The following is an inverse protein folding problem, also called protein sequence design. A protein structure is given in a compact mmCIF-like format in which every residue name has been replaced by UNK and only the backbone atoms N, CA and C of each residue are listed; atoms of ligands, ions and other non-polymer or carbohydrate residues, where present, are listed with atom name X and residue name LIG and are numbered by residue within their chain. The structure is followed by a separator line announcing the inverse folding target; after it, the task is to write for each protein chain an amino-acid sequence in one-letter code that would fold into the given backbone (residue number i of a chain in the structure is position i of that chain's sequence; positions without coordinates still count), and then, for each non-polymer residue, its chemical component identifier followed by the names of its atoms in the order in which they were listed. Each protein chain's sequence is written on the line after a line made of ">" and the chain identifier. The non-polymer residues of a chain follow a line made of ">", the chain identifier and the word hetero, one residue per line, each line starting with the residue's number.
data_IF_354500660170
#
_entry.id   IF_354500660170
#
_cell.length_a   1.000
_cell.length_b   1.000
_cell.length_c   1.000
_cell.angle_alpha   90.00
_cell.angle_beta   90.00
_cell.angle_gamma   90.00
#
_symmetry.space_group_name_H-M   'P 1'
#
loop_
_entity.id
_entity.type
_entity.pdbx_description
1 polymer ?
#
# COMPACT_ATOMS: atom_id res chain seq x y z
N UNK A 1 15.95 -11.14 6.58
CA UNK A 1 15.01 -11.13 6.27
C UNK A 1 14.12 -10.01 5.54
N UNK A 2 13.85 -10.93 4.74
CA UNK A 2 13.64 -9.31 3.82
C UNK A 2 12.47 -8.74 4.25
N UNK A 3 11.60 -9.38 4.65
CA UNK A 3 10.55 -8.95 4.81
C UNK A 3 10.36 -7.56 5.89
N UNK A 4 10.03 -6.68 5.50
CA UNK A 4 10.15 -5.17 6.07
C UNK A 4 8.91 -4.84 6.18
N UNK A 5 8.38 -4.27 7.15
CA UNK A 5 7.37 -3.49 7.13
C UNK A 5 6.53 -2.77 5.99
N UNK A 6 7.37 -2.09 5.67
CA UNK A 6 7.37 -1.26 4.44
C UNK A 6 7.43 -1.69 2.82
N UNK A 7 6.74 -1.44 1.83
CA UNK A 7 7.12 -1.46 0.42
C UNK A 7 7.68 -0.46 0.05
N UNK A 8 8.61 -0.88 -0.88
CA UNK A 8 8.88 0.19 -1.95
C UNK A 8 8.23 0.40 -3.43
N UNK A 9 8.69 1.40 -3.87
CA UNK A 9 7.24 1.72 -5.02
C UNK A 9 7.80 0.85 -5.77
N UNK A 10 8.67 0.10 -6.43
CA UNK A 10 9.17 -0.91 -7.34
C UNK A 10 8.55 -2.10 -6.60
N UNK A 11 8.28 -2.33 -5.50
CA UNK A 11 7.47 -3.45 -5.17
C UNK A 11 6.39 -3.34 -5.14
N UNK A 12 5.26 -2.15 -5.15
CA UNK A 12 3.84 -2.00 -5.22
C UNK A 12 3.51 -2.29 -6.95
N UNK A 13 4.71 -1.46 -7.93
CA UNK A 13 4.36 -1.41 -9.14
C UNK A 13 4.30 -3.02 -9.32
N UNK A 14 5.67 -3.82 -9.12
CA UNK A 14 5.03 -5.26 -9.55
C UNK A 14 3.92 -6.14 -8.69
N UNK A 15 3.17 -5.56 -7.98
CA UNK A 15 2.67 -6.04 -7.59
C UNK A 15 1.02 -5.51 -7.77
N UNK A 16 1.27 -4.55 -8.44
CA UNK A 16 0.07 -4.22 -8.70
C UNK A 16 0.02 -4.27 -10.54
N UNK A 17 1.15 -4.90 -11.41
CA UNK A 17 1.42 -4.35 -12.72
C UNK A 17 1.29 -3.39 -13.19
N UNK A 18 1.59 -2.58 -12.31
CA UNK A 18 1.96 -1.19 -13.17
C UNK A 18 2.91 -0.63 -13.32
N UNK A 19 3.08 0.75 -13.84
CA UNK A 19 4.18 1.33 -13.69
C UNK A 19 5.04 2.33 -12.30
N UNK A 20 6.38 2.22 -12.65
CA UNK A 20 7.00 2.83 -11.18
C UNK A 20 6.14 4.04 -11.11
N UNK A 21 5.69 5.23 -11.56
CA UNK A 21 5.10 6.55 -11.67
C UNK A 21 3.77 6.32 -11.21
N UNK A 22 2.72 5.65 -11.44
CA UNK A 22 1.60 4.76 -10.75
C UNK A 22 1.87 4.59 -9.69
N UNK A 23 2.79 3.95 -9.22
CA UNK A 23 2.59 3.12 -7.78
C UNK A 23 2.81 4.71 -6.66
N UNK A 24 4.29 5.53 -7.33
CA UNK A 24 4.71 6.21 -6.47
C UNK A 24 3.32 6.96 -6.13
N UNK A 25 2.80 7.12 -7.00
CA UNK A 25 0.93 8.44 -7.11
C UNK A 25 0.88 7.91 -6.01
N UNK A 26 0.18 6.36 -6.11
CA UNK A 26 -0.52 5.66 -4.94
C UNK A 26 -0.19 5.49 -3.64
N UNK A 27 0.84 5.44 -3.39
CA UNK A 27 2.09 5.56 -2.62
C UNK A 27 1.69 6.66 -1.57
N UNK A 28 2.00 7.65 -2.43
CA UNK A 28 1.36 9.17 -1.54
C UNK A 28 0.04 9.06 -1.57
N UNK A 29 -0.45 8.98 -2.20
CA UNK A 29 -1.99 8.65 -1.76
C UNK A 29 -2.36 8.14 -0.52
N UNK A 30 -1.99 6.88 0.31
CA UNK A 30 -1.99 6.30 0.43
C UNK A 30 -1.29 6.61 2.21
N UNK A 31 0.08 7.32 1.86
CA UNK A 31 0.44 7.89 3.12
C UNK A 31 -0.19 9.48 3.53
N UNK A 32 -0.85 9.36 2.98
CA UNK A 32 -1.43 10.80 3.31
C UNK A 32 -2.60 10.33 4.31
N UNK A 33 -3.77 9.29 3.62
CA UNK A 33 -4.16 8.55 4.79
C UNK A 33 -3.57 8.58 5.85
N UNK A 34 -2.50 7.85 5.92
CA UNK A 34 -2.24 7.71 7.22
C UNK A 34 -1.91 8.36 8.11
N UNK A 35 -1.44 9.82 7.37
CA UNK A 35 -0.59 10.41 8.05
C UNK A 35 -1.89 11.24 8.84
N UNK A 36 -2.81 11.28 8.23
CA UNK A 36 -4.24 11.75 8.72
C UNK A 36 -4.79 10.75 10.17
N UNK A 37 -4.16 9.54 10.00
CA UNK A 37 -4.43 8.73 11.27
C UNK A 37 -3.74 9.13 12.62
N UNK A 38 -2.61 10.07 12.21
CA UNK A 38 -1.43 9.78 13.20
C UNK A 38 -0.15 8.87 13.36
N UNK A 39 -0.33 8.04 11.80
CA UNK A 39 0.33 6.99 11.59
C UNK A 39 1.67 7.70 11.39
N UNK A 40 2.77 7.61 11.10
CA UNK A 40 3.98 7.51 10.52
C UNK A 40 4.58 7.34 9.37
N UNK A 41 4.64 8.21 8.58
CA UNK A 41 4.97 7.70 6.73
C UNK A 41 6.21 7.92 6.55
N UNK A 42 6.63 6.78 5.80
CA UNK A 42 8.11 7.37 4.83
C UNK A 42 7.73 7.26 3.29
N UNK A 43 8.61 8.63 3.16
CA UNK A 43 8.14 9.22 1.23
C UNK A 43 9.08 7.75 0.93
N UNK A 44 7.99 7.44 -0.28
CA UNK A 44 8.65 6.80 -1.44
C UNK A 44 8.43 4.83 -0.45
N UNK A 45 7.81 5.02 0.23
CA UNK A 45 7.11 3.35 0.95
C UNK A 45 5.97 3.72 1.31
N UNK A 46 5.30 2.29 1.67
CA UNK A 46 3.78 2.09 2.48
C UNK A 46 4.12 1.35 2.88
N UNK A 47 2.90 1.32 4.44
CA UNK A 47 3.00 0.19 5.05
C UNK A 47 2.76 -1.23 4.31
N UNK A 48 3.49 -2.21 4.59
CA UNK A 48 2.51 -3.58 3.65
C UNK A 48 1.26 -4.08 4.29
N UNK A 49 1.00 -3.92 5.60
CA UNK A 49 -0.24 -4.26 6.19
C UNK A 49 -1.29 -3.44 5.51
N UNK A 50 -0.56 -2.33 5.66
CA UNK A 50 -1.69 -1.43 5.29
C UNK A 50 -2.35 -1.76 3.12
N UNK A 51 -1.21 -1.44 2.88
CA UNK A 51 -1.49 -2.20 1.06
C UNK A 51 -2.21 -2.77 1.11
N UNK A 52 -1.79 -4.35 1.57
CA UNK A 52 -2.05 -4.95 1.47
C UNK A 52 -4.06 -4.89 1.93
N UNK A 53 -4.56 -4.69 3.07
CA UNK A 53 -5.68 -4.15 3.47
C UNK A 53 -6.67 -3.58 2.50
N UNK A 54 -5.89 -2.13 1.99
CA UNK A 54 -6.50 -1.56 1.06
C UNK A 54 -6.76 -2.29 -0.55
N UNK A 55 -5.79 -3.29 -0.43
CA UNK A 55 -5.70 -3.81 -1.80
C UNK A 55 -6.92 -5.06 -2.00
N UNK A 56 -5.89 -5.79 -0.99
CA UNK A 56 -6.64 -7.24 -0.88
C UNK A 56 -7.67 -7.44 0.52
N UNK A 57 -7.48 -7.02 1.25
CA UNK A 57 -8.61 -6.92 2.32
C UNK A 57 -10.23 -6.46 2.34
N UNK A 58 -10.16 -5.59 1.58
CA UNK A 58 -11.34 -4.90 0.86
C UNK A 58 -12.15 -5.98 -0.17
N UNK A 59 -11.38 -6.58 -1.07
CA UNK A 59 -11.85 -7.43 -1.70
C UNK A 59 -12.47 -8.79 -0.99
N UNK A 60 -11.38 -9.02 0.19
CA UNK A 60 -11.82 -10.24 0.60
C UNK A 60 -13.32 -9.77 1.52
N UNK A 61 -13.57 -9.07 1.92
CA UNK A 61 -14.88 -8.72 2.55
C UNK A 61 -15.78 -8.63 1.60
N UNK A 62 -15.64 -8.10 0.31
CA UNK A 62 -16.60 -7.71 -0.61
C UNK A 62 -16.99 -9.48 -1.27
N UNK A 63 -15.64 -10.23 -1.46
CA UNK A 63 -16.38 -11.67 -1.26
C UNK A 63 -17.01 -12.23 -0.78
N UNK A 64 -16.61 -12.00 0.95
CA UNK A 64 -17.41 -12.51 2.15
C UNK A 64 -18.97 -12.02 2.17
N UNK A 65 -19.15 -10.92 2.08
CA UNK A 65 -20.50 -10.22 2.06
C UNK A 65 -21.22 -11.52 1.04
N UNK A 66 -20.88 -11.88 -0.05
CA UNK A 66 -22.10 -12.69 -0.49
C UNK A 66 -22.50 -14.00 0.11
#
# INVERSE_FOLDING_TARGET
>A
MASTMFMRVDEVAEELGGSVPYAYKLIRSMNAELKKTGCITISGRIDRKFFHEKFYGTRSQSERSD
#
